data_IF_105300523829
#
_entry.id   IF_105300523829
#
_cell.length_a   1.000
_cell.length_b   1.000
_cell.length_c   1.000
_cell.angle_alpha   90.00
_cell.angle_beta   90.00
_cell.angle_gamma   90.00
#
_symmetry.space_group_name_H-M   'P 1'
#
loop_
_entity.id
_entity.type
_entity.pdbx_description
1 polymer ?
#
# COMPACT_ATOMS: atom_id res chain seq x y z
N UNK A 1 -18.77 -34.95 -9.50
CA UNK A 1 -16.97 -35.73 -10.25
C UNK A 1 -16.21 -34.98 -9.07
N UNK A 2 -14.95 -35.34 -9.34
CA UNK A 2 -13.99 -35.45 -8.12
C UNK A 2 -12.79 -34.20 -8.51
N UNK A 3 -13.23 -33.18 -7.84
CA UNK A 3 -11.59 -32.08 -8.42
C UNK A 3 -10.30 -32.46 -7.63
N UNK A 4 -9.17 -32.19 -8.64
CA UNK A 4 -7.75 -32.69 -7.89
C UNK A 4 -7.43 -31.34 -8.01
N UNK A 5 -7.47 -30.55 -6.64
CA UNK A 5 -6.76 -29.04 -6.10
C UNK A 5 -5.31 -29.76 -5.50
N UNK A 6 -4.72 -28.69 -5.84
CA UNK A 6 -2.82 -28.25 -5.57
C UNK A 6 -3.00 -27.10 -4.96
N UNK A 7 -2.79 -26.92 -3.45
CA UNK A 7 -2.62 -26.42 -2.58
C UNK A 7 -1.39 -26.09 -2.07
N UNK A 8 -0.94 -24.61 -2.61
CA UNK A 8 0.46 -24.04 -2.13
C UNK A 8 0.58 -22.97 -0.88
N UNK A 9 1.24 -23.72 0.04
CA UNK A 9 1.62 -22.59 0.88
C UNK A 9 2.21 -21.24 0.38
N UNK A 10 2.35 -19.80 0.68
CA UNK A 10 3.06 -18.72 0.09
C UNK A 10 3.42 -18.53 1.48
N UNK A 11 4.87 -17.43 0.52
CA UNK A 11 5.47 -16.59 1.66
C UNK A 11 6.24 -17.68 2.64
N UNK A 12 6.51 -18.55 2.93
CA UNK A 12 7.32 -19.68 3.39
C UNK A 12 8.44 -20.14 3.07
N UNK A 13 9.46 -20.61 3.77
CA UNK A 13 11.27 -20.69 3.22
C UNK A 13 11.12 -22.16 2.59
N UNK A 14 10.52 -23.18 3.10
CA UNK A 14 10.23 -24.19 2.41
C UNK A 14 9.43 -24.91 1.40
N UNK A 15 9.26 -24.83 0.30
CA UNK A 15 8.02 -25.44 -0.30
C UNK A 15 6.80 -26.27 0.25
N UNK A 16 5.62 -25.83 0.75
CA UNK A 16 4.51 -26.41 1.63
C UNK A 16 3.50 -26.75 0.65
N UNK A 17 3.31 -27.99 0.12
CA UNK A 17 2.18 -28.29 -1.10
C UNK A 17 1.35 -29.47 -0.44
N UNK A 18 -0.14 -29.34 -0.80
CA UNK A 18 -0.58 -30.45 -0.63
C UNK A 18 -1.57 -30.52 -1.84
N UNK A 19 -2.03 -31.97 -2.66
CA UNK A 19 -2.93 -32.46 -3.15
C UNK A 19 -4.02 -32.95 -2.65
N UNK A 20 -5.13 -32.17 -2.96
CA UNK A 20 -6.68 -32.95 -2.21
C UNK A 20 -7.66 -33.32 -3.38
N UNK A 21 -8.44 -34.31 -3.08
CA UNK A 21 -9.35 -34.68 -4.40
C UNK A 21 -10.69 -34.49 -3.44
N UNK A 22 -11.61 -34.15 -3.85
CA UNK A 22 -12.97 -33.44 -3.15
C UNK A 22 -13.94 -33.25 -4.51
N UNK A 23 -15.40 -33.93 -3.44
CA UNK A 23 -16.44 -34.03 -4.80
C UNK A 23 -16.70 -32.40 -5.06
N UNK A 24 -17.14 -32.02 -6.47
CA UNK A 24 -17.64 -30.85 -7.13
C UNK A 24 -19.12 -30.06 -6.41
N UNK A 25 -19.61 -31.29 -5.27
CA UNK A 25 -20.99 -30.87 -4.86
C UNK A 25 -20.79 -30.63 -3.45
N UNK A 26 -19.22 -30.65 -3.32
CA UNK A 26 -19.16 -30.03 -1.42
C UNK A 26 -19.54 -28.27 -1.59
N UNK A 27 -19.40 -27.98 -0.58
CA UNK A 27 -19.12 -26.72 -0.16
C UNK A 27 -17.87 -25.66 -0.05
N UNK A 28 -17.90 -25.15 0.32
CA UNK A 28 -16.11 -24.30 0.43
C UNK A 28 -16.30 -24.47 1.98
N UNK A 29 -16.96 -24.89 3.21
CA UNK A 29 -16.82 -25.08 4.12
C UNK A 29 -16.23 -26.37 4.67
N UNK A 30 -16.73 -27.44 3.45
CA UNK A 30 -15.86 -28.92 3.85
C UNK A 30 -14.64 -28.44 2.45
N UNK A 31 -14.35 -27.91 1.68
CA UNK A 31 -12.87 -27.70 1.37
C UNK A 31 -11.58 -26.69 2.46
N UNK A 32 -12.51 -25.70 3.23
CA UNK A 32 -11.41 -25.24 4.28
C UNK A 32 -11.46 -26.49 5.37
N UNK A 33 -12.17 -27.34 5.61
CA UNK A 33 -11.97 -28.82 6.60
C UNK A 33 -11.10 -29.61 5.72
N UNK A 34 -10.92 -29.85 4.51
CA UNK A 34 -9.94 -30.81 3.85
C UNK A 34 -8.41 -30.20 3.85
N UNK A 35 -8.44 -28.81 3.82
CA UNK A 35 -7.41 -27.87 3.52
C UNK A 35 -6.97 -27.78 5.18
N UNK A 36 -7.64 -27.73 6.52
CA UNK A 36 -7.34 -27.60 7.36
C UNK A 36 -6.41 -29.46 8.00
N UNK A 37 -7.45 -30.26 7.51
CA UNK A 37 -6.74 -30.70 8.27
C UNK A 37 -5.53 -31.77 7.32
N UNK A 38 -5.20 -31.53 5.98
CA UNK A 38 -3.89 -31.63 5.34
C UNK A 38 -2.89 -30.87 5.90
N UNK A 39 -3.26 -29.82 6.51
CA UNK A 39 -2.29 -28.61 7.30
C UNK A 39 -1.96 -29.47 8.93
N UNK A 40 -2.52 -30.02 9.26
CA UNK A 40 -2.63 -29.89 10.77
C UNK A 40 -3.07 -29.39 11.51
N UNK A 41 -3.75 -28.22 11.29
CA UNK A 41 -4.15 -27.03 11.87
C UNK A 41 -5.32 -27.30 12.77
N UNK A 42 -5.59 -26.98 13.70
CA UNK A 42 -6.89 -26.47 14.27
C UNK A 42 -7.51 -25.64 13.55
N UNK A 43 -9.31 -25.76 13.89
CA UNK A 43 -10.36 -25.00 13.62
C UNK A 43 -10.48 -23.96 14.36
N UNK A 44 -9.59 -22.89 14.52
CA UNK A 44 -9.86 -22.09 15.84
C UNK A 44 -9.79 -20.67 15.39
N UNK A 45 -9.37 -20.23 13.93
CA UNK A 45 -9.42 -18.99 13.37
C UNK A 45 -10.33 -18.51 12.21
N UNK A 46 -10.75 -17.37 11.98
CA UNK A 46 -11.41 -16.93 11.04
C UNK A 46 -10.16 -17.18 9.61
N UNK A 47 -11.65 -17.50 8.62
CA UNK A 47 -10.74 -17.80 7.06
C UNK A 47 -11.91 -17.29 6.03
N UNK A 48 -11.14 -17.08 4.72
CA UNK A 48 -11.94 -16.63 3.69
C UNK A 48 -11.20 -17.44 2.15
N UNK A 49 -12.06 -17.84 1.11
CA UNK A 49 -11.72 -17.66 -0.13
C UNK A 49 -12.19 -16.57 -0.83
N UNK A 50 -10.97 -16.25 -1.56
CA UNK A 50 -11.48 -15.03 -2.84
C UNK A 50 -11.25 -15.74 -4.15
N UNK A 51 -12.36 -15.68 -5.15
CA UNK A 51 -12.35 -15.78 -6.28
C UNK A 51 -12.62 -14.42 -6.81
N UNK A 52 -11.85 -13.90 -7.46
CA UNK A 52 -11.59 -12.32 -8.14
C UNK A 52 -12.14 -11.66 -7.15
N UNK A 53 -13.13 -10.87 -7.35
CA UNK A 53 -14.29 -9.58 -6.43
C UNK A 53 -14.76 -10.17 -5.28
N UNK A 54 -15.04 -11.69 -5.17
CA UNK A 54 -15.71 -12.39 -4.69
C UNK A 54 -15.43 -12.88 -3.14
N UNK A 55 -15.79 -13.18 -1.81
CA UNK A 55 -15.33 -13.64 -0.72
C UNK A 55 -16.05 -14.31 -0.47
N UNK A 56 -15.84 -15.58 -0.01
CA UNK A 56 -16.55 -16.92 0.54
C UNK A 56 -15.65 -17.27 1.61
N UNK A 57 -16.66 -17.00 3.41
CA UNK A 57 -16.40 -17.16 4.44
C UNK A 57 -17.24 -17.62 5.66
N UNK A 58 -17.40 -18.09 6.47
CA UNK A 58 -18.05 -18.46 7.02
C UNK A 58 -18.82 -17.00 7.91
N UNK A 59 -20.21 -16.88 8.28
CA UNK A 59 -21.50 -15.87 7.90
C UNK A 59 -21.91 -16.11 9.43
N UNK A 60 -21.62 -15.94 10.29
CA UNK A 60 -22.51 -15.56 11.89
C UNK A 60 -23.61 -14.80 11.91
N UNK A 61 -23.61 -13.60 11.19
CA UNK A 61 -24.69 -12.60 11.07
C UNK A 61 -24.97 -12.18 9.72
N UNK A 62 -26.43 -13.18 9.03
CA UNK A 62 -26.94 -12.51 7.59
C UNK A 62 -26.48 -10.95 7.29
N UNK A 63 -26.88 -10.09 8.20
CA UNK A 63 -26.67 -8.91 8.01
C UNK A 63 -25.72 -7.96 8.51
N UNK A 64 -25.00 -8.79 8.54
CA UNK A 64 -23.51 -7.97 8.52
C UNK A 64 -23.03 -7.38 7.66
N UNK A 65 -23.04 -8.65 6.73
CA UNK A 65 -22.72 -8.44 4.90
C UNK A 65 -23.75 -7.58 4.04
N UNK A 66 -24.60 -7.16 4.47
CA UNK A 66 -26.08 -7.13 3.39
C UNK A 66 -25.61 -6.20 2.41
N UNK A 67 -25.43 -6.64 1.32
CA UNK A 67 -25.21 -5.98 0.29
C UNK A 67 -23.68 -5.97 -0.57
N UNK A 68 -22.97 -6.26 0.40
CA UNK A 68 -21.44 -6.96 -0.04
C UNK A 68 -21.45 -8.07 -0.93
N UNK A 69 -20.59 -8.36 -1.81
CA UNK A 69 -19.58 -9.43 -1.99
C UNK A 69 -19.01 -10.57 -1.48
N UNK A 70 -20.09 -11.09 -0.70
CA UNK A 70 -19.51 -12.20 0.95
C UNK A 70 -20.57 -13.02 0.34
N UNK A 71 -20.20 -14.76 0.28
CA UNK A 71 -21.09 -15.48 0.46
C UNK A 71 -20.84 -16.45 1.51
N UNK A 72 -22.05 -17.43 2.11
CA UNK A 72 -21.30 -17.73 3.17
C UNK A 72 -20.93 -19.23 2.67
N UNK A 73 -20.03 -19.60 3.07
CA UNK A 73 -19.53 -20.79 2.98
C UNK A 73 -20.16 -22.05 2.43
N UNK A 74 -21.32 -22.07 3.25
CA UNK A 74 -21.95 -23.81 3.89
C UNK A 74 -22.90 -23.97 2.65
N UNK A 75 -23.43 -22.41 2.05
CA UNK A 75 -24.22 -22.03 0.88
C UNK A 75 -23.02 -22.26 -0.74
N UNK A 76 -22.80 -22.64 -0.49
CA UNK A 76 -21.13 -21.70 -1.89
C UNK A 76 -20.84 -23.18 -2.33
N UNK A 77 -21.28 -23.98 -3.67
CA UNK A 77 -20.65 -25.27 -4.04
C UNK A 77 -19.90 -24.99 -5.05
N UNK A 78 -18.76 -26.07 -4.67
CA UNK A 78 -17.50 -25.76 -5.84
C UNK A 78 -17.82 -25.94 -7.03
N UNK A 79 -18.71 -26.57 -7.77
CA UNK A 79 -18.88 -26.51 -8.51
C UNK A 79 -19.44 -25.34 -9.33
N UNK A 80 -20.03 -24.68 -8.35
CA UNK A 80 -20.37 -22.81 -9.15
C UNK A 80 -19.32 -22.16 -9.27
N UNK A 81 -18.25 -22.21 -8.66
CA UNK A 81 -17.14 -21.62 -8.58
C UNK A 81 -15.97 -21.61 -9.24
N UNK A 82 -15.38 -22.93 -8.75
CA UNK A 82 -14.15 -23.88 -9.63
C UNK A 82 -14.37 -23.95 -10.77
N UNK A 83 -12.92 -24.27 -11.81
CA UNK A 83 -13.27 -24.39 -13.15
C UNK A 83 -12.00 -25.10 -13.30
N UNK A 84 -11.34 -26.23 -13.91
CA UNK A 84 -9.99 -27.05 -14.07
C UNK A 84 -9.18 -25.85 -14.87
N UNK A 85 -7.80 -25.50 -14.44
CA UNK A 85 -7.40 -24.54 -14.64
C UNK A 85 -6.90 -23.28 -13.81
N UNK A 86 -8.18 -22.75 -13.39
CA UNK A 86 -8.47 -21.53 -12.61
C UNK A 86 -7.31 -21.82 -11.34
N UNK A 87 -7.00 -20.62 -10.75
CA UNK A 87 -6.35 -20.60 -9.13
C UNK A 87 -7.67 -19.89 -8.60
N UNK A 88 -7.61 -19.84 -6.99
CA UNK A 88 -8.45 -19.15 -6.38
C UNK A 88 -7.49 -18.96 -5.27
N UNK A 89 -7.46 -17.72 -4.17
CA UNK A 89 -6.69 -17.85 -3.01
C UNK A 89 -7.72 -17.93 -2.02
N UNK A 90 -6.66 -18.80 -0.50
CA UNK A 90 -7.14 -18.91 0.48
C UNK A 90 -6.64 -18.52 1.85
N UNK A 91 -7.06 -17.35 2.75
CA UNK A 91 -6.44 -16.52 3.71
C UNK A 91 -7.04 -17.48 5.26
N UNK A 92 -6.05 -18.13 5.59
CA UNK A 92 -6.33 -19.01 7.16
C UNK A 92 -5.87 -18.23 8.13
N UNK A 93 -6.51 -17.43 9.19
CA UNK A 93 -6.01 -16.65 10.53
C UNK A 93 -5.96 -15.52 9.74
N UNK A 94 -7.07 -14.66 9.97
CA UNK A 94 -6.72 -13.04 9.53
C UNK A 94 -6.55 -12.19 10.41
N UNK A 95 -5.69 -12.90 11.23
CA UNK A 95 -4.51 -12.13 12.35
C UNK A 95 -3.08 -12.55 11.33
N UNK A 96 -2.41 -13.52 11.62
CA UNK A 96 -1.71 -14.27 11.25
C UNK A 96 -1.03 -14.31 9.45
N UNK A 97 -2.25 -14.61 9.04
CA UNK A 97 -2.84 -14.10 7.24
C UNK A 97 -1.73 -15.01 6.67
N UNK A 98 -2.17 -16.57 7.09
CA UNK A 98 -1.85 -17.55 6.18
C UNK A 98 -2.26 -17.91 5.10
N UNK A 99 -1.88 -17.40 4.04
CA UNK A 99 -2.12 -17.31 2.49
C UNK A 99 -1.59 -18.69 1.47
N UNK A 100 -2.50 -19.28 1.03
CA UNK A 100 -2.80 -20.46 0.05
C UNK A 100 -2.77 -19.91 -1.55
N UNK A 101 -2.31 -20.98 -2.20
CA UNK A 101 -2.65 -20.78 -3.96
C UNK A 101 -3.49 -21.88 -4.15
N UNK A 102 -4.80 -21.98 -4.05
CA UNK A 102 -5.47 -23.28 -4.78
C UNK A 102 -5.35 -23.48 -6.38
N UNK A 103 -4.84 -24.22 -6.95
CA UNK A 103 -4.91 -24.40 -7.95
C UNK A 103 -6.08 -25.61 -8.98
N UNK A 104 -6.65 -25.62 -9.14
CA UNK A 104 -8.02 -26.48 -9.95
C UNK A 104 -6.77 -27.27 -11.09
N UNK A 105 -6.19 -28.83 -10.49
CA UNK A 105 -5.19 -28.88 -11.76
C UNK A 105 -6.34 -30.00 -12.87
N UNK A 106 -7.01 -30.87 -12.07
CA UNK A 106 -8.31 -31.81 -12.91
C UNK A 106 -9.35 -32.19 -12.06
N UNK A 107 -10.20 -32.45 -12.93
CA UNK A 107 -11.60 -33.35 -13.28
C UNK A 107 -11.95 -34.46 -13.62
N UNK A 108 -12.17 -35.76 -12.34
CA UNK A 108 -12.47 -36.86 -13.52
C UNK A 108 -13.57 -37.32 -12.81
N UNK A 109 -13.68 -38.56 -13.04
CA UNK A 109 -14.79 -39.36 -12.66
C UNK A 109 -14.52 -40.83 -11.68
N UNK A 110 -15.15 -40.72 -10.78
CA UNK A 110 -14.52 -41.58 -9.72
C UNK A 110 -15.53 -41.32 -8.36
N UNK A 111 -15.67 -42.65 -7.67
CA UNK A 111 -16.17 -42.47 -6.57
C UNK A 111 -15.29 -42.50 -5.46
N UNK A 112 -15.46 -41.01 -4.54
CA UNK A 112 -15.07 -40.90 -3.83
C UNK A 112 -15.11 -41.38 -2.37
N UNK A 113 -14.19 -42.11 -1.41
CA UNK A 113 -14.59 -42.64 -0.57
C UNK A 113 -14.74 -41.03 1.28
N UNK A 114 -15.90 -40.98 1.34
CA UNK A 114 -15.59 -39.62 2.22
C UNK A 114 -16.19 -38.60 1.37
N UNK A 115 -15.99 -37.29 2.00
CA UNK A 115 -15.99 -35.85 1.37
C UNK A 115 -15.49 -35.36 0.96
N UNK A 116 -13.65 -35.54 1.06
CA UNK A 116 -12.33 -35.48 0.85
C UNK A 116 -11.30 -36.70 0.64
N UNK A 117 -9.71 -36.24 -0.28
CA UNK A 117 -8.67 -37.56 0.03
C UNK A 117 -7.69 -36.11 0.09
N UNK A 118 -6.63 -36.09 0.75
CA UNK A 118 -5.62 -36.14 0.92
C UNK A 118 -4.62 -36.97 0.14
N UNK A 119 -4.13 -36.64 -0.96
CA UNK A 119 -3.47 -37.13 -1.73
C UNK A 119 -1.87 -37.05 -1.81
N UNK A 120 -1.36 -36.37 -1.51
CA UNK A 120 -0.23 -36.01 -1.41
C UNK A 120 0.10 -34.85 -0.34
N UNK A 121 1.15 -34.61 0.00
CA UNK A 121 1.53 -33.87 1.46
C UNK A 121 3.27 -33.52 0.90
N UNK A 122 3.48 -32.30 0.48
CA UNK A 122 4.89 -31.83 0.02
C UNK A 122 5.24 -30.63 1.33
N UNK A 123 6.49 -31.51 2.10
CA UNK A 123 7.13 -29.95 3.15
C UNK A 123 5.63 -30.15 4.48
N UNK A 124 6.83 -30.02 5.81
CA UNK A 124 6.16 -29.70 6.45
C UNK A 124 5.50 -28.57 6.95
N UNK A 125 3.61 -28.75 7.41
CA UNK A 125 2.93 -27.21 7.65
C UNK A 125 3.71 -26.57 8.62
N UNK A 126 3.83 -25.49 9.15
CA UNK A 126 3.77 -24.65 10.13
C UNK A 126 3.15 -24.70 11.33
N UNK A 127 3.34 -24.79 12.70
CA UNK A 127 2.24 -25.12 13.53
C UNK A 127 1.49 -23.74 13.36
N UNK A 128 -0.14 -24.10 13.24
CA UNK A 128 -1.45 -23.49 13.31
C UNK A 128 -0.70 -20.96 14.18
N UNK A 129 -0.55 -21.74 15.28
CA UNK A 129 -0.23 -20.69 16.46
C UNK A 129 1.17 -20.78 16.48
N UNK A 130 2.28 -20.97 15.57
CA UNK A 130 3.46 -20.65 15.53
C UNK A 130 3.17 -18.90 14.45
N UNK A 131 3.47 -17.99 15.20
CA UNK A 131 3.68 -16.59 14.48
C UNK A 131 4.62 -17.05 13.43
N UNK A 132 4.66 -16.94 12.14
CA UNK A 132 5.27 -17.22 11.25
C UNK A 132 6.99 -17.31 11.51
N UNK A 133 7.37 -17.80 11.88
CA UNK A 133 8.70 -18.63 12.89
C UNK A 133 9.07 -17.18 13.54
N UNK A 134 9.58 -17.34 14.88
CA UNK A 134 10.18 -16.29 15.41
C UNK A 134 11.13 -16.06 14.56
N UNK A 135 11.61 -15.08 14.11
CA UNK A 135 13.88 -13.96 14.20
C UNK A 135 14.23 -15.17 14.02
N UNK A 136 14.31 -15.72 12.62
CA UNK A 136 15.99 -15.86 11.94
C UNK A 136 15.63 -14.04 12.01
N UNK A 137 17.15 -13.41 12.62
CA UNK A 137 17.37 -12.49 12.63
C UNK A 137 17.04 -11.68 11.23
N UNK A 138 16.09 -11.50 10.49
CA UNK A 138 15.56 -11.03 9.67
C UNK A 138 16.84 -10.05 9.22
N UNK A 139 17.60 -10.68 8.14
CA UNK A 139 19.12 -10.59 7.78
C UNK A 139 19.13 -8.82 7.41
N UNK A 140 17.80 -8.46 7.38
CA UNK A 140 17.57 -7.23 7.25
C UNK A 140 17.55 -6.28 7.96
N UNK A 141 17.47 -6.49 8.93
CA UNK A 141 17.49 -5.60 10.47
C UNK A 141 19.03 -5.52 10.77
N UNK A 142 19.42 -6.45 11.05
CA UNK A 142 21.02 -6.71 11.60
C UNK A 142 21.62 -6.04 10.33
N UNK A 143 21.96 -6.29 9.03
CA UNK A 143 22.06 -5.31 7.97
C UNK A 143 21.85 -3.79 8.10
N UNK A 144 20.83 -3.55 8.23
CA UNK A 144 20.28 -2.30 8.74
C UNK A 144 20.80 -1.71 9.15
N UNK A 145 20.74 -1.98 10.40
CA UNK A 145 21.82 -1.26 11.64
C UNK A 145 23.14 -1.63 11.67
N UNK A 146 23.55 -2.48 11.20
CA UNK A 146 24.99 -2.60 11.06
C UNK A 146 25.59 -0.95 10.18
N UNK A 147 24.53 -1.34 8.80
CA UNK A 147 24.81 -0.31 7.63
C UNK A 147 24.61 0.85 8.36
N UNK A 148 23.61 1.50 9.43
CA UNK A 148 23.51 2.83 9.51
C UNK A 148 24.68 3.29 10.97
N UNK A 149 25.15 1.61 11.55
CA UNK A 149 26.17 2.29 12.43
C UNK A 149 27.59 2.88 12.00
N UNK A 150 27.80 1.99 10.09
CA UNK A 150 28.87 2.16 9.12
C UNK A 150 28.64 3.65 8.88
N UNK A 151 27.17 4.39 8.31
CA UNK A 151 26.83 5.53 7.83
C UNK A 151 27.31 6.75 8.95
N UNK A 152 27.00 6.28 10.42
CA UNK A 152 27.49 7.50 11.47
C UNK A 152 28.99 7.33 11.20
N UNK A 153 29.61 6.30 11.62
CA UNK A 153 30.66 6.36 11.40
C UNK A 153 31.79 6.99 10.38
N UNK A 154 31.47 7.01 9.21
CA UNK A 154 31.57 7.69 7.89
C UNK A 154 31.49 8.88 7.93
N UNK A 155 30.61 9.33 8.35
CA UNK A 155 29.81 10.38 8.23
C UNK A 155 29.91 11.50 7.57
N UNK A 156 29.09 10.56 6.32
CA UNK A 156 28.75 11.19 4.95
C UNK A 156 28.24 12.06 4.36
N UNK A 157 27.85 13.39 5.13
CA UNK A 157 27.13 14.58 5.28
C UNK A 157 28.42 15.55 5.50
N UNK A 158 29.83 14.77 6.09
CA UNK A 158 30.59 16.01 5.84
C UNK A 158 30.85 16.62 4.04
N UNK A 159 30.52 15.63 3.41
CA UNK A 159 31.13 15.72 1.73
C UNK A 159 29.72 15.76 1.08
N UNK A 160 28.41 15.08 1.58
CA UNK A 160 27.09 15.53 0.51
C UNK A 160 26.35 16.02 1.40
N UNK A 161 25.65 17.05 1.26
CA UNK A 161 24.40 17.39 1.83
C UNK A 161 22.90 17.17 1.32
N UNK A 162 21.97 17.82 1.73
CA UNK A 162 20.72 17.91 1.63
C UNK A 162 21.02 19.01 0.12
N UNK A 163 22.41 19.58 -0.41
CA UNK A 163 22.47 19.94 -2.00
C UNK A 163 22.81 19.26 -2.40
N UNK A 164 22.57 17.64 -2.07
CA UNK A 164 22.65 16.55 -3.65
C UNK A 164 22.12 15.29 -3.39
N UNK A 165 21.40 14.95 -4.31
CA UNK A 165 20.61 13.86 -4.74
C UNK A 165 21.32 12.43 -5.41
N UNK A 166 21.23 11.40 -4.53
CA UNK A 166 21.54 10.08 -4.65
C UNK A 166 20.30 9.05 -5.66
N UNK A 167 20.36 9.50 -6.56
CA UNK A 167 18.95 8.27 -7.22
C UNK A 167 19.68 7.15 -7.26
N UNK A 168 18.87 6.37 -7.00
CA UNK A 168 19.01 4.56 -7.05
C UNK A 168 18.04 3.51 -7.43
N UNK A 169 18.58 2.95 -8.34
CA UNK A 169 17.71 1.83 -8.97
C UNK A 169 17.79 0.43 -8.10
N UNK A 170 16.79 0.57 -7.66
CA UNK A 170 16.87 -0.83 -6.86
C UNK A 170 16.20 -2.35 -7.01
N UNK A 171 16.84 -3.93 -7.16
CA UNK A 171 16.93 -4.44 -8.31
C UNK A 171 15.20 -5.62 -7.75
N UNK A 172 14.74 -5.20 -7.32
CA UNK A 172 13.27 -5.74 -6.91
C UNK A 172 12.67 -4.83 -6.81
N UNK A 173 12.85 -3.69 -6.98
CA UNK A 173 11.77 -2.16 -7.23
C UNK A 173 11.47 -2.15 -8.64
N UNK A 174 9.95 -1.61 -9.07
CA UNK A 174 9.92 -0.67 -10.61
C UNK A 174 10.05 0.72 -9.88
N UNK A 175 10.53 1.20 -9.14
CA UNK A 175 10.48 2.54 -8.94
C UNK A 175 11.85 2.73 -8.59
N UNK A 176 12.60 4.10 -9.06
CA UNK A 176 13.64 4.94 -8.76
C UNK A 176 13.22 5.18 -6.85
N UNK A 177 14.40 5.65 -6.03
CA UNK A 177 14.65 6.49 -4.89
C UNK A 177 15.66 7.05 -5.17
N UNK A 178 14.77 8.53 -4.25
CA UNK A 178 16.06 9.38 -4.15
C UNK A 178 16.70 9.90 -3.06
N UNK A 179 18.46 9.72 -2.56
CA UNK A 179 18.58 9.70 -1.27
C UNK A 179 19.04 11.01 -0.90
N UNK A 180 18.77 11.68 -0.06
CA UNK A 180 19.20 12.65 0.71
C UNK A 180 19.92 12.71 1.97
N UNK A 181 21.29 13.20 2.08
CA UNK A 181 22.07 13.09 3.27
C UNK A 181 22.04 13.82 4.24
N UNK A 182 21.30 13.81 5.33
CA UNK A 182 21.00 14.75 6.47
C UNK A 182 22.39 14.97 7.12
N UNK A 183 22.74 16.25 7.74
CA UNK A 183 23.73 16.46 8.39
C UNK A 183 24.66 17.62 8.47
N UNK A 184 24.34 18.26 7.15
CA UNK A 184 25.22 19.49 6.63
C UNK A 184 25.20 20.90 7.69
N UNK A 185 23.68 21.25 7.97
CA UNK A 185 23.58 21.74 9.11
C UNK A 185 23.82 21.76 10.43
N UNK A 186 24.15 20.22 10.94
CA UNK A 186 24.62 19.99 12.09
C UNK A 186 23.13 19.21 13.52
N UNK A 187 22.31 19.32 12.72
CA UNK A 187 21.13 19.40 13.62
C UNK A 187 20.59 18.15 13.98
N UNK A 188 20.67 17.60 12.25
CA UNK A 188 19.90 16.39 12.57
C UNK A 188 21.03 15.45 11.45
N UNK A 189 21.33 14.14 12.07
CA UNK A 189 22.01 13.11 11.04
C UNK A 189 21.28 11.73 10.59
N UNK A 190 21.48 11.94 9.43
CA UNK A 190 20.71 10.60 8.87
C UNK A 190 20.83 10.65 6.69
N UNK A 191 19.76 9.78 6.90
CA UNK A 191 19.63 9.64 5.16
C UNK A 191 17.80 9.60 5.05
N UNK A 192 17.36 10.58 4.05
CA UNK A 192 16.44 10.24 3.65
C UNK A 192 16.43 10.12 2.97
N UNK A 193 15.24 8.89 2.61
CA UNK A 193 14.87 7.97 1.05
C UNK A 193 13.24 8.25 0.49
N UNK A 194 13.21 8.56 -0.53
CA UNK A 194 12.27 9.08 -1.09
C UNK A 194 12.35 8.56 -2.44
N UNK A 195 11.23 7.74 -2.17
CA UNK A 195 10.16 6.63 -3.29
C UNK A 195 9.53 7.11 -4.17
N UNK A 196 9.92 6.51 -5.28
CA UNK A 196 8.94 6.65 -6.46
C UNK A 196 8.47 8.18 -7.19
N UNK A 197 7.81 8.61 -7.25
CA UNK A 197 6.81 9.80 -8.07
C UNK A 197 6.53 10.70 -7.14
N UNK A 198 6.09 10.30 -5.85
CA UNK A 198 5.95 10.38 -4.80
C UNK A 198 6.52 11.34 -3.95
N UNK A 199 7.78 10.36 -3.49
CA UNK A 199 8.80 10.88 -3.17
C UNK A 199 9.47 11.78 -3.93
N UNK A 200 9.32 12.16 -5.12
CA UNK A 200 10.09 12.94 -5.92
C UNK A 200 9.22 14.36 -5.87
N UNK A 201 8.27 14.12 -6.20
CA UNK A 201 7.11 14.94 -6.33
C UNK A 201 7.52 16.18 -4.82
N UNK A 202 7.56 15.19 -3.37
CA UNK A 202 7.41 15.92 -2.13
C UNK A 202 9.08 16.83 -1.84
N UNK A 203 10.38 16.02 -2.20
CA UNK A 203 11.13 16.75 -2.82
C UNK A 203 11.47 17.74 -3.63
N UNK A 204 10.97 17.57 -4.64
CA UNK A 204 11.29 18.90 -5.43
C UNK A 204 9.57 20.02 -4.85
N UNK A 205 8.93 19.84 -4.74
CA UNK A 205 7.75 20.68 -4.62
C UNK A 205 8.38 21.34 -2.73
N UNK A 206 9.08 20.73 -1.85
CA UNK A 206 9.76 21.91 -0.58
C UNK A 206 10.70 22.50 -1.17
N UNK A 207 11.62 22.24 -2.48
CA UNK A 207 12.79 22.95 -2.84
C UNK A 207 12.25 23.92 -3.25
N UNK A 208 10.98 23.98 -4.30
CA UNK A 208 10.33 25.39 -4.84
C UNK A 208 9.55 25.91 -4.04
N UNK A 209 9.23 25.39 -3.11
CA UNK A 209 7.91 26.03 -1.75
C UNK A 209 6.45 25.73 -2.59
N UNK A 210 6.69 25.04 -3.55
CA UNK A 210 5.26 24.83 -3.74
C UNK A 210 4.25 23.84 -2.84
N UNK A 211 4.82 23.14 -1.97
CA UNK A 211 4.40 22.64 -0.88
C UNK A 211 4.77 23.13 0.58
N UNK A 212 3.62 23.69 1.11
CA UNK A 212 4.12 24.35 2.26
C UNK A 212 4.51 23.18 3.66
N UNK A 213 5.13 24.00 4.47
CA UNK A 213 6.28 22.77 5.45
C UNK A 213 5.18 22.59 6.73
N UNK A 214 4.27 22.79 6.63
CA UNK A 214 3.13 21.86 7.78
C UNK A 214 2.49 21.54 6.90
N UNK A 215 2.17 21.01 5.61
CA UNK A 215 1.36 19.76 4.55
C UNK A 215 2.90 18.46 4.34
N UNK A 216 4.41 19.14 4.32
CA UNK A 216 4.79 18.15 4.28
C UNK A 216 4.47 16.71 4.73
N UNK A 217 4.41 16.67 6.68
CA UNK A 217 4.14 15.23 6.66
C UNK A 217 2.73 14.41 6.46
N UNK A 218 1.86 15.36 5.32
CA UNK A 218 0.55 14.79 5.13
C UNK A 218 0.81 14.16 4.08
N UNK A 219 1.39 14.79 3.27
CA UNK A 219 1.99 14.04 1.65
C UNK A 219 3.33 13.60 1.59
N UNK A 220 4.46 13.10 1.98
CA UNK A 220 5.70 12.42 2.78
C UNK A 220 5.94 11.36 1.94
N UNK A 221 6.18 10.57 0.99
CA UNK A 221 6.37 9.45 0.73
C UNK A 221 8.21 9.05 0.94
N UNK A 222 8.59 9.22 2.29
CA UNK A 222 9.97 8.44 2.30
C UNK A 222 10.38 7.42 3.16
N UNK A 223 11.49 6.74 3.67
CA UNK A 223 12.18 6.28 4.76
C UNK A 223 12.91 7.10 5.30
N UNK A 224 12.74 7.62 6.50
CA UNK A 224 14.28 8.47 7.20
C UNK A 224 14.84 7.49 8.24
N UNK A 225 16.11 7.37 8.31
CA UNK A 225 16.92 6.77 8.84
C UNK A 225 17.80 7.90 9.82
N UNK A 226 17.48 8.27 10.97
CA UNK A 226 18.14 9.33 11.47
C UNK A 226 19.38 8.97 13.24
N UNK A 227 19.34 9.96 13.28
CA UNK A 227 20.15 9.20 14.52
C UNK A 227 19.94 10.06 15.97
N UNK A 228 19.36 9.35 17.11
CA UNK A 228 18.90 10.22 17.94
C UNK A 228 19.13 9.87 18.99
N UNK A 229 18.99 11.05 20.53
CA UNK A 229 18.94 10.80 21.58
C UNK A 229 18.49 9.73 22.65
N UNK A 230 18.69 8.48 22.98
CA UNK A 230 18.12 7.76 23.80
C UNK A 230 16.40 8.32 24.07
N UNK A 231 16.05 9.22 24.73
CA UNK A 231 15.26 9.60 25.29
C UNK A 231 13.69 10.08 23.69
N UNK A 232 14.44 10.19 23.02
CA UNK A 232 13.70 9.91 21.51
C UNK A 232 13.21 9.08 21.20
N UNK A 233 13.62 8.00 21.50
CA UNK A 233 13.00 6.74 20.79
C UNK A 233 12.05 6.04 21.41
N UNK A 234 11.09 5.35 20.98
CA UNK A 234 10.19 4.60 21.57
C UNK A 234 10.49 3.14 22.07
N UNK A 235 9.55 2.63 22.45
CA UNK A 235 9.79 1.36 23.40
C UNK A 235 9.83 -0.07 22.43
N UNK A 236 9.68 0.28 20.88
CA UNK A 236 9.68 -0.62 19.57
C UNK A 236 11.32 -0.11 19.36
N UNK A 237 11.31 1.20 18.66
CA UNK A 237 12.89 1.19 18.32
C UNK A 237 13.96 0.64 18.97
N UNK A 238 13.76 0.89 21.18
CA UNK A 238 14.61 -0.06 21.43
C UNK A 238 14.84 -1.41 21.26
N UNK A 239 13.35 -1.59 21.21
CA UNK A 239 13.23 -3.45 21.33
C UNK A 239 14.15 -4.10 19.66
N UNK A 240 13.80 -3.50 19.08
CA UNK A 240 14.38 -4.04 17.49
C UNK A 240 16.24 -3.88 18.00
N UNK A 241 16.63 -2.83 18.08
CA UNK A 241 17.72 -2.45 18.59
C UNK A 241 18.35 -3.67 19.39
N UNK A 242 17.84 -3.65 20.34
CA UNK A 242 18.12 -4.90 21.22
C UNK A 242 18.33 -6.15 21.30
N UNK A 243 17.30 -6.80 20.07
CA UNK A 243 16.70 -7.79 19.79
C UNK A 243 17.86 -8.24 18.99
N UNK A 244 18.30 -7.45 18.22
CA UNK A 244 19.37 -7.56 17.34
C UNK A 244 20.98 -7.33 17.80
N UNK A 245 20.52 -7.22 19.28
CA UNK A 245 22.06 -7.80 19.84
C UNK A 245 22.99 -6.16 19.69
N UNK A 246 22.33 -5.28 19.23
CA UNK A 246 23.07 -3.57 19.36
C UNK A 246 22.86 -2.94 20.54
N UNK A 247 24.01 -2.42 20.89
CA UNK A 247 24.03 -1.17 22.09
C UNK A 247 24.49 0.22 21.76
N UNK A 248 23.91 1.05 21.93
CA UNK A 248 24.26 2.42 21.49
C UNK A 248 24.73 3.54 22.95
N UNK A 249 25.68 4.15 22.58
CA UNK A 249 25.81 5.53 23.68
C UNK A 249 25.90 6.39 23.42
N UNK A 250 25.87 7.81 23.98
CA UNK A 250 25.77 8.81 23.45
C UNK A 250 25.17 9.59 22.84
N UNK A 251 24.79 10.80 22.39
CA UNK A 251 23.96 11.55 21.92
C UNK A 251 24.19 11.70 20.73
N UNK A 252 23.27 11.29 20.28
CA UNK A 252 22.57 11.31 18.24
C UNK A 252 23.48 10.18 18.04
N UNK A 253 23.41 9.32 18.78
CA UNK A 253 24.17 7.95 18.24
C UNK A 253 23.28 6.42 18.52
N UNK A 254 21.71 6.66 18.76
CA UNK A 254 20.72 5.93 18.31
C UNK A 254 20.23 5.79 17.02
N UNK A 255 20.13 5.23 16.18
CA UNK A 255 19.94 4.65 14.95
C UNK A 255 18.23 4.78 15.26
N UNK A 256 17.57 5.14 14.56
CA UNK A 256 15.74 5.53 14.21
C UNK A 256 15.36 5.22 13.12
N UNK A 257 14.57 4.80 12.63
CA UNK A 257 13.73 3.97 11.19
C UNK A 257 12.17 4.89 11.01
N UNK A 258 12.03 5.44 10.42
CA UNK A 258 10.19 5.58 10.12
C UNK A 258 10.14 6.29 8.65
N UNK A 259 8.93 5.08 8.53
CA UNK A 259 7.99 5.49 7.28
C UNK A 259 7.07 6.24 7.29
N UNK A 260 7.21 7.45 6.19
CA UNK A 260 6.62 8.06 5.77
C UNK A 260 5.66 7.42 4.45
N UNK A 261 4.33 7.35 4.47
CA UNK A 261 3.27 7.34 3.25
C UNK A 261 2.35 8.46 3.83
N UNK A 262 2.11 8.76 2.46
CA UNK A 262 1.04 9.99 2.21
C UNK A 262 -0.51 9.11 2.95
N UNK A 263 -0.85 10.43 3.47
CA UNK A 263 -2.23 10.29 3.89
C UNK A 263 -1.72 9.29 5.76
N UNK A 264 -1.16 8.86 6.13
CA UNK A 264 -0.35 8.08 7.54
C UNK A 264 0.42 8.87 8.32
N UNK A 265 -0.01 8.43 9.69
CA UNK A 265 0.51 9.22 10.73
C UNK A 265 2.21 8.60 10.43
N UNK A 266 3.43 9.08 10.44
CA UNK A 266 4.81 8.77 11.01
C UNK A 266 5.05 7.31 11.60
N UNK A 267 5.18 5.93 10.76
CA UNK A 267 5.33 4.73 11.70
C UNK A 267 6.81 4.04 11.68
N UNK A 268 6.61 3.05 12.56
CA UNK A 268 8.10 2.44 12.18
C UNK A 268 8.11 1.33 10.79
N UNK A 269 8.92 1.61 10.38
CA UNK A 269 9.31 0.42 8.88
C UNK A 269 8.58 -0.83 8.81
N UNK A 270 8.31 -1.20 8.33
CA UNK A 270 7.88 -2.95 7.60
C UNK A 270 9.84 -3.32 6.81
N UNK A 271 9.33 -4.51 7.13
CA UNK A 271 10.82 -5.95 6.63
C UNK A 271 10.79 -5.29 5.19
N UNK A 272 10.04 -4.59 4.36
CA UNK A 272 10.18 -3.85 2.92
C UNK A 272 11.08 -2.70 2.84
N UNK A 273 10.24 -1.88 3.42
CA UNK A 273 11.23 -0.38 3.79
C UNK A 273 12.37 -0.64 4.44
N UNK A 274 12.81 -1.61 5.56
CA UNK A 274 14.18 -2.24 6.03
C UNK A 274 14.89 -2.55 4.87
N UNK A 275 14.90 -3.34 3.80
CA UNK A 275 15.46 -3.99 2.46
C UNK A 275 16.03 -2.26 1.52
N UNK A 276 14.51 -1.67 1.60
CA UNK A 276 14.98 -0.42 0.47
C UNK A 276 16.05 0.65 1.32
N UNK A 277 15.60 0.49 2.67
CA UNK A 277 16.76 1.82 3.85
C UNK A 277 17.94 0.82 3.45
N UNK A 278 18.77 -0.39 4.06
CA UNK A 278 19.81 -0.67 3.95
C UNK A 278 20.30 -0.76 2.54
N UNK A 279 19.49 -1.32 1.76
CA UNK A 279 20.11 -1.06 0.57
C UNK A 279 20.89 0.08 0.04
N UNK A 280 19.95 1.25 0.31
CA UNK A 280 20.50 2.61 -0.15
C UNK A 280 21.19 3.43 0.57
N UNK A 281 21.74 2.89 2.34
CA UNK A 281 22.40 2.75 3.15
C UNK A 281 24.02 2.45 2.53
N UNK A 282 23.92 1.23 1.77
CA UNK A 282 24.79 0.91 1.36
C UNK A 282 25.59 1.20 0.08
N UNK A 283 24.45 1.47 -0.84
CA UNK A 283 24.94 2.48 -2.12
C UNK A 283 25.64 3.73 -1.68
N UNK A 284 25.22 4.78 -0.54
CA UNK A 284 25.03 5.58 -0.23
C UNK A 284 27.03 5.74 0.26
N UNK A 285 27.11 4.90 1.37
CA UNK A 285 28.46 4.59 1.92
C UNK A 285 29.62 4.01 0.71
N UNK A 286 29.29 3.23 -0.04
CA UNK A 286 29.71 2.89 -1.60
C UNK A 286 30.24 4.57 -1.84
N UNK A 287 29.57 5.04 -2.99
CA UNK A 287 29.25 6.33 -3.75
C UNK A 287 30.68 7.14 -2.12
N UNK A 288 30.28 7.44 -1.33
CA UNK A 288 31.15 7.92 -0.01
C UNK A 288 32.67 7.42 -0.28
N UNK A 289 32.49 6.18 -0.48
CA UNK A 289 34.12 5.29 -0.30
C UNK A 289 34.77 5.42 -1.64
N UNK A 290 33.95 5.44 -2.54
CA UNK A 290 34.54 5.96 -4.04
C UNK A 290 35.08 7.16 -4.11
N UNK A 291 34.56 8.25 -3.37
CA UNK A 291 34.54 9.50 -3.26
C UNK A 291 33.91 10.41 -4.51
N UNK A 292 33.14 10.02 -4.95
CA UNK A 292 32.81 10.73 -6.20
C UNK A 292 32.03 11.85 -5.87
N UNK A 293 32.02 12.50 -7.40
CA UNK A 293 31.11 14.13 -7.21
C UNK A 293 30.45 13.65 -7.81
N UNK A 294 29.10 14.76 -7.33
CA UNK A 294 27.65 14.42 -7.30
C UNK A 294 27.30 16.00 -7.07
N UNK A 295 26.53 15.90 -8.30
CA UNK A 295 25.88 17.65 -8.86
C UNK A 295 25.56 17.82 -7.72
N UNK A 296 25.36 19.15 -7.48
CA UNK A 296 24.17 20.25 -6.63
C UNK A 296 22.57 19.79 -7.21
N UNK A 297 21.50 19.53 -6.30
CA UNK A 297 20.50 19.70 -6.58
C UNK A 297 19.69 20.69 -7.76
N UNK A 298 20.42 21.70 -7.39
CA UNK A 298 19.86 22.53 -8.50
C UNK A 298 20.24 22.39 -9.69
N UNK A 299 21.14 21.97 -10.02
CA UNK A 299 21.66 21.60 -10.99
C UNK A 299 20.68 20.04 -12.71
N UNK A 300 20.60 20.65 -13.52
CA UNK A 300 19.17 19.43 -14.22
C UNK A 300 19.75 18.55 -14.27
N UNK A 301 20.65 17.88 -14.01
CA UNK A 301 20.84 16.26 -13.75
C UNK A 301 21.51 15.52 -12.65
N UNK A 302 21.29 14.80 -11.82
CA UNK A 302 21.45 14.56 -10.40
C UNK A 302 22.17 13.27 -10.54
N UNK A 303 23.03 12.87 -9.76
CA UNK A 303 23.52 11.60 -9.59
C UNK A 303 23.25 9.88 -9.97
N UNK A 304 22.88 9.33 -10.25
CA UNK A 304 22.03 8.05 -10.59
C UNK A 304 23.26 6.97 -10.41
N UNK A 305 23.07 5.61 -9.64
CA UNK A 305 23.24 3.94 -9.68
C UNK A 305 22.01 3.49 -10.03
N UNK A 306 22.63 3.43 -11.64
CA UNK A 306 21.07 2.54 -12.44
C UNK A 306 21.81 1.05 -12.42
N UNK A 307 20.26 0.26 -13.10
CA UNK A 307 20.65 -0.97 -13.74
C UNK A 307 20.80 -1.23 -15.09
N UNK A 308 21.71 -2.18 -15.47
CA UNK A 308 22.00 -2.23 -16.94
C UNK A 308 22.26 -3.43 -17.46
N UNK A 309 21.40 -4.72 -17.53
CA UNK A 309 21.33 -5.86 -17.15
C UNK A 309 21.57 -6.23 -16.00
N UNK A 310 22.70 -7.02 -15.25
CA UNK A 310 23.24 -7.49 -14.78
C UNK A 310 24.17 -6.19 -13.99
N UNK A 311 24.57 -5.70 -14.24
CA UNK A 311 25.68 -4.63 -13.68
C UNK A 311 24.89 -3.00 -13.32
N UNK A 312 25.78 -2.96 -12.25
CA UNK A 312 24.87 -0.92 -11.51
C UNK A 312 26.05 -0.41 -12.58
N UNK A 313 25.78 0.81 -13.04
CA UNK A 313 26.23 2.03 -14.09
C UNK A 313 25.74 3.16 -12.89
N UNK A 314 27.32 3.96 -12.58
CA UNK A 314 27.04 5.17 -12.61
C UNK A 314 26.75 6.16 -13.74
N UNK A 315 25.41 7.02 -13.57
CA UNK A 315 24.80 7.67 -14.63
C UNK A 315 24.33 8.93 -14.40
N UNK A 316 23.95 9.74 -15.25
CA UNK A 316 23.09 11.07 -14.42
C UNK A 316 21.40 11.36 -14.89
N UNK A 317 20.53 11.43 -14.28
CA UNK A 317 19.11 11.32 -14.76
C UNK A 317 18.74 12.73 -14.63
N UNK A 318 17.55 13.40 -15.49
CA UNK A 318 16.69 14.39 -15.17
C UNK A 318 16.17 14.00 -14.78
N UNK A 319 15.65 14.76 -13.27
CA UNK A 319 13.97 14.63 -12.30
C UNK A 319 13.06 14.41 -13.62
N UNK A 320 12.82 15.65 -14.54
CA UNK A 320 11.68 15.56 -15.44
C UNK A 320 11.43 14.59 -16.08
N UNK A 321 12.28 13.65 -16.09
CA UNK A 321 12.49 12.35 -17.39
C UNK A 321 11.84 11.48 -16.49
N UNK A 322 11.59 11.11 -15.53
CA UNK A 322 11.15 10.23 -14.73
C UNK A 322 9.72 10.59 -14.60
N UNK A 323 8.95 9.62 -14.94
CA UNK A 323 7.44 9.24 -14.38
C UNK A 323 7.27 7.83 -14.48
N UNK A 324 6.69 7.77 -13.45
CA UNK A 324 6.01 6.27 -12.68
C UNK A 324 5.75 5.70 -13.92
N UNK A 325 5.34 4.58 -14.16
CA UNK A 325 4.19 3.42 -15.21
C UNK A 325 3.38 3.36 -14.95
N UNK A 326 3.11 4.00 -13.92
CA UNK A 326 1.58 2.90 -13.46
C UNK A 326 0.72 3.22 -14.14
N UNK A 327 -0.26 2.32 -14.72
CA UNK A 327 -1.25 2.50 -15.25
C UNK A 327 -2.51 2.63 -13.73
N UNK A 328 -3.52 4.21 -13.88
CA UNK A 328 -4.21 4.24 -13.60
C UNK A 328 -5.51 3.16 -13.32
N UNK A 329 -6.24 2.37 -12.31
CA UNK A 329 -6.89 1.57 -12.57
C UNK A 329 -8.31 2.22 -12.84
N UNK A 330 -9.67 1.75 -13.96
CA UNK A 330 -10.67 1.88 -14.10
C UNK A 330 -11.22 1.34 -12.93
N UNK A 331 -11.78 1.43 -11.86
CA UNK A 331 -12.75 0.11 -10.95
C UNK A 331 -13.93 0.45 -11.66
N UNK A 332 -14.21 1.23 -11.97
CA UNK A 332 -15.91 1.06 -12.63
C UNK A 332 -16.55 -0.54 -13.60
N UNK A 333 -17.02 -1.29 -12.67
CA UNK A 333 -17.50 -2.08 -13.28
C UNK A 333 -18.72 -2.05 -14.72
N UNK A 334 -18.39 -2.71 -15.67
CA UNK A 334 -19.72 -2.74 -16.82
C UNK A 334 -20.76 -2.78 -16.10
N UNK A 335 -21.27 -3.16 -15.42
CA UNK A 335 -22.77 -2.81 -14.41
C UNK A 335 -22.97 -1.72 -14.67
N UNK A 336 -22.12 -1.05 -13.36
CA UNK A 336 -22.45 0.31 -12.56
C UNK A 336 -22.72 1.57 -13.87
N UNK A 337 -21.16 1.39 -14.95
CA UNK A 337 -21.29 1.66 -16.03
C UNK A 337 -22.78 1.70 -17.05
N UNK A 338 -23.08 0.62 -16.98
CA UNK A 338 -24.36 0.75 -17.52
C UNK A 338 -25.76 1.33 -17.35
N UNK A 339 -25.70 1.20 -15.64
CA UNK A 339 -26.92 1.93 -14.84
C UNK A 339 -26.67 3.49 -15.15
N UNK A 340 -25.25 3.83 -14.72
CA UNK A 340 -25.26 5.70 -14.93
C UNK A 340 -25.49 6.11 -16.19
N UNK A 341 -25.34 5.22 -17.41
CA UNK A 341 -25.43 5.69 -18.97
C UNK A 341 -27.24 5.80 -18.93
N UNK A 342 -27.89 4.34 -17.81
CA UNK A 342 -29.01 4.41 -17.89
C UNK A 342 -30.22 5.65 -17.40
N UNK A 343 -29.21 6.40 -16.73
CA UNK A 343 -29.38 7.73 -16.08
C UNK A 343 -29.57 9.03 -17.42
N UNK A 344 -30.60 9.11 -17.95
CA UNK A 344 -30.67 10.15 -18.85
C UNK A 344 -31.21 11.13 -18.76
N UNK A 345 -31.18 11.66 -17.14
CA UNK A 345 -31.54 12.76 -16.70
C UNK A 345 -29.92 13.95 -16.56
N UNK A 346 -29.68 14.87 -17.61
CA UNK A 346 -28.49 16.07 -17.37
C UNK A 346 -29.06 16.74 -16.56
N UNK A 347 -28.70 17.02 -15.54
CA UNK A 347 -28.94 18.49 -14.59
C UNK A 347 -27.91 19.56 -15.23
N UNK A 348 -28.63 20.67 -15.06
CA UNK A 348 -28.28 21.88 -15.43
C UNK A 348 -27.18 22.55 -14.08
N UNK A 349 -26.43 22.26 -13.99
CA UNK A 349 -25.67 22.11 -12.93
C UNK A 349 -24.01 22.21 -13.39
N UNK A 350 -22.98 22.69 -12.87
CA UNK A 350 -21.80 22.34 -12.57
C UNK A 350 -21.20 22.12 -11.40
N UNK A 351 -20.92 20.80 -11.50
CA UNK A 351 -20.32 20.08 -9.60
C UNK A 351 -19.07 20.39 -9.89
N UNK A 352 -18.64 20.74 -8.61
CA UNK A 352 -17.21 20.99 -8.25
C UNK A 352 -17.00 19.97 -6.93
N UNK A 353 -15.55 19.65 -7.43
CA UNK A 353 -15.62 17.99 -6.67
C UNK A 353 -13.86 18.55 -6.16
N UNK A 354 -13.83 18.60 -4.50
CA UNK A 354 -12.20 18.50 -4.33
C UNK A 354 -12.21 17.41 -3.16
N UNK A 355 -10.93 17.13 -2.29
CA UNK A 355 -10.06 16.69 -1.18
C UNK A 355 -9.52 17.19 -0.87
N UNK A 356 -9.65 16.89 0.60
CA UNK A 356 -8.52 17.55 1.37
C UNK A 356 -7.94 16.22 2.50
N UNK A 357 -6.97 16.25 3.10
CA UNK A 357 -6.63 15.83 4.33
C UNK A 357 -7.04 16.52 5.40
N UNK A 358 -7.65 15.47 6.13
CA UNK A 358 -7.98 15.84 7.48
C UNK A 358 -6.29 15.84 8.78
N UNK A 359 -6.38 17.03 9.40
CA UNK A 359 -5.05 16.91 10.09
C UNK A 359 -4.87 16.03 11.01
N UNK A 360 -6.50 15.56 11.74
CA UNK A 360 -6.69 14.75 12.81
C UNK A 360 -6.72 13.04 13.10
N UNK A 361 -5.55 12.64 13.12
CA UNK A 361 -5.38 11.16 12.98
C UNK A 361 -6.46 10.42 13.58
N UNK A 362 -6.82 9.37 12.80
CA UNK A 362 -7.77 8.38 13.44
C UNK A 362 -6.81 7.08 13.59
N UNK A 363 -7.14 6.86 14.78
CA UNK A 363 -6.69 5.89 15.90
C UNK A 363 -6.96 4.71 15.20
N UNK A 364 -5.68 3.98 14.90
CA UNK A 364 -6.33 2.27 13.98
C UNK A 364 -6.43 0.96 15.06
N UNK A 365 -6.09 1.60 16.66
CA UNK A 365 -6.57 0.68 17.60
C UNK A 365 -4.19 -0.05 16.88
N UNK A 366 -4.50 -1.32 17.03
CA UNK A 366 -3.15 -2.30 16.44
C UNK A 366 -2.53 -1.84 15.02
N UNK A 367 -3.09 -1.29 14.25
CA UNK A 367 -3.00 -0.53 12.80
C UNK A 367 -2.31 0.84 12.68
N UNK A 368 -1.21 1.13 11.30
CA UNK A 368 -0.93 2.84 11.62
C UNK A 368 -2.08 3.40 11.62
N UNK A 369 -2.14 4.80 12.25
CA UNK A 369 -2.91 5.62 12.45
C UNK A 369 -2.81 6.10 11.27
N UNK A 370 -3.68 6.83 10.60
CA UNK A 370 -4.06 7.80 9.33
C UNK A 370 -4.81 8.58 9.71
N UNK A 371 -4.50 10.01 8.94
CA UNK A 371 -5.13 11.22 8.22
C UNK A 371 -6.07 10.66 7.44
N UNK A 372 -7.42 10.66 7.55
CA UNK A 372 -8.73 10.03 6.87
C UNK A 372 -8.88 11.79 5.87
N UNK A 373 -9.15 11.08 4.38
CA UNK A 373 -9.13 12.08 3.16
C UNK A 373 -10.49 12.81 2.93
N UNK A 374 -10.80 14.06 3.03
CA UNK A 374 -12.40 13.90 2.53
C UNK A 374 -12.76 14.58 1.02
N UNK A 375 -13.65 13.65 1.19
CA UNK A 375 -14.13 13.65 -0.36
C UNK A 375 -15.17 14.61 -0.16
N UNK A 376 -15.14 15.94 -1.21
CA UNK A 376 -16.38 16.87 -1.02
C UNK A 376 -16.69 17.20 -2.94
N UNK A 377 -18.38 17.21 -3.00
CA UNK A 377 -19.02 17.57 -4.02
C UNK A 377 -19.82 18.82 -3.25
N UNK A 378 -19.86 19.59 -4.21
CA UNK A 378 -21.02 21.24 -4.12
C UNK A 378 -21.21 21.84 -5.63
N UNK A 379 -22.39 22.34 -5.31
CA UNK A 379 -22.49 23.00 -6.33
C UNK A 379 -21.85 24.08 -6.63
N UNK A 380 -21.06 24.59 -7.51
CA UNK A 380 -21.05 25.92 -8.09
C UNK A 380 -21.81 26.94 -7.89
N UNK A 381 -22.94 27.30 -8.24
CA UNK A 381 -24.30 28.09 -7.89
C UNK A 381 -24.13 28.09 -5.96
N UNK A 382 -24.06 27.30 -5.04
CA UNK A 382 -24.06 27.36 -3.60
C UNK A 382 -25.38 27.23 -3.15
N UNK A 383 -25.86 25.92 -2.82
CA UNK A 383 -26.58 25.02 -1.84
C UNK A 383 -25.66 24.31 -1.02
N UNK A 384 -24.88 24.36 -0.41
CA UNK A 384 -23.89 23.65 0.74
C UNK A 384 -23.10 22.31 0.06
N UNK A 385 -23.11 21.57 1.17
CA UNK A 385 -21.96 20.19 0.82
C UNK A 385 -23.54 19.41 0.39
N UNK A 386 -23.44 19.16 -1.47
CA UNK A 386 -24.25 18.03 -2.10
C UNK A 386 -23.94 16.32 -1.60
N UNK A 387 -22.78 16.35 -1.58
CA UNK A 387 -22.38 14.99 -0.87
C UNK A 387 -21.15 15.30 -0.06
N UNK A 388 -20.71 14.52 0.91
CA UNK A 388 -19.62 14.11 1.46
C UNK A 388 -19.09 12.81 1.65
N UNK A 389 -17.86 12.39 1.73
CA UNK A 389 -17.46 11.29 2.13
C UNK A 389 -15.56 11.56 3.04
N UNK A 390 -15.72 10.10 3.98
CA UNK A 390 -14.76 10.06 4.57
C UNK A 390 -13.92 9.20 4.62
N UNK A 391 -12.79 9.10 4.22
CA UNK A 391 -12.12 7.41 3.90
C UNK A 391 -10.88 7.78 4.59
N UNK A 392 -10.01 6.40 4.94
CA UNK A 392 -8.42 6.14 4.20
C UNK A 392 -7.82 6.35 3.65
N UNK A 393 -6.66 6.81 3.83
CA UNK A 393 -5.45 7.28 2.22
C UNK A 393 -5.35 6.03 1.67
N UNK A 394 -5.57 4.77 1.64
CA UNK A 394 -5.48 3.83 0.54
C UNK A 394 -6.30 3.31 -0.69
N UNK A 395 -6.25 3.10 -1.83
CA UNK A 395 -6.78 3.32 -3.10
C UNK A 395 -7.52 4.78 -3.25
N UNK A 396 -6.85 5.55 -3.11
CA UNK A 396 -7.49 7.09 -3.25
C UNK A 396 -8.84 7.20 -4.40
N UNK A 397 -7.87 6.55 -5.75
CA UNK A 397 -8.58 6.87 -6.59
C UNK A 397 -10.30 5.70 -6.72
N UNK A 398 -10.34 4.53 -5.84
CA UNK A 398 -11.38 3.96 -5.89
C UNK A 398 -11.95 4.12 -5.35
N UNK A 399 -11.54 5.44 -3.81
CA UNK A 399 -12.53 5.90 -3.09
C UNK A 399 -13.29 7.24 -3.58
N UNK A 400 -12.69 7.69 -4.36
CA UNK A 400 -12.90 9.11 -5.02
C UNK A 400 -14.36 8.36 -5.85
N UNK A 401 -13.69 7.31 -7.22
CA UNK A 401 -14.19 6.91 -7.99
C UNK A 401 -16.32 6.97 -7.30
N UNK A 402 -16.14 5.93 -6.26
CA UNK A 402 -17.47 5.48 -5.20
C UNK A 402 -17.60 6.61 -5.32
N UNK A 403 -17.27 7.79 -4.44
CA UNK A 403 -17.56 8.57 -3.78
C UNK A 403 -18.13 9.67 -5.19
N UNK A 404 -17.73 9.54 -5.80
CA UNK A 404 -18.72 10.28 -7.07
C UNK A 404 -19.68 9.43 -7.24
N UNK A 405 -20.20 8.10 -7.74
CA UNK A 405 -21.04 7.37 -7.79
C UNK A 405 -22.34 7.91 -7.09
N UNK A 406 -21.86 7.60 -5.81
CA UNK A 406 -22.91 8.13 -4.73
C UNK A 406 -23.56 9.11 -4.93
N UNK A 407 -22.73 10.27 -5.02
CA UNK A 407 -22.94 11.70 -5.84
C UNK A 407 -23.99 11.86 -6.86
N UNK A 408 -23.60 10.79 -7.92
CA UNK A 408 -24.60 11.00 -8.72
C UNK A 408 -25.94 10.50 -8.46
N UNK A 409 -26.02 9.28 -7.92
CA UNK A 409 -27.14 8.51 -7.57
C UNK A 409 -28.04 9.49 -6.06
N UNK A 410 -27.41 10.01 -5.29
CA UNK A 410 -27.86 11.04 -4.54
C UNK A 410 -28.79 12.74 -5.37
N UNK A 411 -27.72 12.98 -6.56
CA UNK A 411 -28.35 13.96 -7.23
C UNK A 411 -29.75 13.25 -8.45
N UNK A 412 -29.85 12.44 -8.43
CA UNK A 412 -30.54 11.26 -9.43
C UNK A 412 -30.32 11.55 -10.84
N UNK A 413 -29.30 12.19 -11.56
CA UNK A 413 -29.05 12.93 -12.86
C UNK A 413 -27.41 12.85 -12.73
N UNK A 414 -26.83 12.93 -13.91
CA UNK A 414 -25.25 13.37 -13.85
C UNK A 414 -25.36 14.93 -14.30
N UNK A 415 -24.27 15.52 -13.64
CA UNK A 415 -23.86 17.36 -13.80
C UNK A 415 -23.54 17.34 -15.13
N UNK A 416 -23.82 18.82 -16.04
CA UNK A 416 -23.77 19.17 -16.96
C UNK A 416 -21.95 19.21 -17.12
N UNK A 417 -21.64 19.50 -16.12
CA UNK A 417 -20.05 19.31 -16.53
C UNK A 417 -19.34 19.49 -15.14
N UNK A 418 -18.32 18.95 -14.66
CA UNK A 418 -17.61 18.66 -13.42
C UNK A 418 -16.34 19.99 -13.30
N UNK A 419 -15.97 20.70 -12.08
CA UNK A 419 -14.79 21.26 -11.78
C UNK A 419 -14.01 20.76 -10.58
N UNK A 420 -12.95 20.07 -11.22
CA UNK A 420 -12.16 19.70 -10.16
C UNK A 420 -11.05 19.94 -9.51
N UNK A 421 -10.42 19.94 -8.26
CA UNK A 421 -9.51 20.62 -7.54
C UNK A 421 -8.51 18.94 -7.52
N UNK A 422 -7.34 19.90 -8.24
CA UNK A 422 -6.42 18.55 -8.74
C UNK A 422 -6.10 18.20 -7.31
N UNK A 423 -5.70 16.71 -7.13
CA UNK A 423 -5.56 16.24 -5.93
C UNK A 423 -5.16 14.75 -6.48
N UNK A 424 -3.97 13.63 -5.80
CA UNK A 424 -4.19 12.37 -6.47
C UNK A 424 -5.64 11.34 -6.46
N UNK A 425 -6.48 11.91 -5.77
CA UNK A 425 -7.79 11.16 -5.19
C UNK A 425 -8.67 11.62 -6.32
N UNK A 426 -9.19 12.78 -7.06
CA UNK A 426 -9.38 13.36 -8.45
C UNK A 426 -9.05 13.19 -9.32
N UNK A 427 -7.78 13.02 -9.52
CA UNK A 427 -6.84 12.17 -10.96
C UNK A 427 -7.53 10.48 -10.92
N UNK A 428 -7.95 10.19 -10.19
CA UNK A 428 -8.89 9.07 -10.28
C UNK A 428 -10.18 9.06 -11.07
N UNK A 429 -10.63 10.29 -11.34
CA UNK A 429 -12.09 10.52 -11.57
C UNK A 429 -12.28 10.65 -13.65
N UNK A 430 -10.07 11.11 -13.71
CA UNK A 430 -10.69 11.27 -15.13
C UNK A 430 -10.89 10.14 -16.18
N UNK A 431 -10.77 9.09 -16.01
CA UNK A 431 -11.25 8.03 -16.58
C UNK A 431 -12.61 7.73 -16.66
N UNK A 432 -13.38 7.97 -15.54
CA UNK A 432 -14.48 8.02 -15.67
C UNK A 432 -15.60 9.04 -16.16
N UNK A 433 -14.89 9.90 -15.77
CA UNK A 433 -15.44 10.83 -16.37
C UNK A 433 -15.23 11.08 -17.96
N UNK A 434 -14.75 10.75 -18.54
CA UNK A 434 -13.96 10.50 -19.93
C UNK A 434 -15.24 9.48 -20.58
N UNK A 435 -15.00 8.16 -19.71
CA UNK A 435 -15.96 7.29 -20.17
C UNK A 435 -17.27 7.80 -20.06
N UNK A 436 -18.16 8.11 -18.90
CA UNK A 436 -19.31 8.80 -19.04
C UNK A 436 -19.64 10.19 -19.98
N UNK A 437 -18.89 10.72 -20.39
CA UNK A 437 -18.79 11.65 -21.43
C UNK A 437 -18.92 13.03 -20.98
N UNK A 438 -18.95 13.12 -19.47
CA UNK A 438 -18.96 14.12 -18.74
C UNK A 438 -17.93 15.43 -18.65
N UNK A 439 -17.90 16.80 -19.56
CA UNK A 439 -17.40 17.33 -19.70
C UNK A 439 -16.47 18.00 -18.46
N UNK A 440 -15.10 17.98 -18.28
CA UNK A 440 -14.46 18.58 -16.67
C UNK A 440 -13.28 19.30 -17.40
N UNK A 441 -13.05 20.38 -16.09
CA UNK A 441 -12.03 21.58 -15.97
C UNK A 441 -11.17 21.05 -14.59
N UNK A 442 -10.37 21.17 -14.43
CA UNK A 442 -9.12 20.88 -13.55
C UNK A 442 -8.67 22.64 -13.01
N UNK A 443 -8.46 22.92 -11.51
CA UNK A 443 -7.99 23.71 -10.98
C UNK A 443 -7.23 23.12 -9.82
N UNK A 444 -6.12 23.95 -9.60
CA UNK A 444 -5.27 23.59 -8.44
C UNK A 444 -5.86 23.71 -7.35
N UNK A 445 -6.13 24.79 -6.83
CA UNK A 445 -7.33 25.52 -5.59
C UNK A 445 -8.00 26.41 -6.62
N UNK A 446 -9.83 25.35 -5.41
CA UNK A 446 -10.98 25.91 -5.56
C UNK A 446 -11.67 26.38 -4.42
N UNK A 447 -11.88 27.94 -4.62
CA UNK A 447 -12.34 28.84 -2.98
C UNK A 447 -13.15 28.32 -2.73
N UNK A 448 -13.96 27.77 -2.96
CA UNK A 448 -15.58 27.15 -2.42
C UNK A 448 -14.74 25.72 -1.65
N UNK A 449 -13.75 24.82 -1.61
CA UNK A 449 -13.06 23.46 -1.08
C UNK A 449 -12.69 24.41 -0.11
N UNK A 450 -11.50 25.28 -0.34
CA UNK A 450 -11.03 25.74 0.92
C UNK A 450 -12.39 26.26 2.03
N UNK A 451 -13.54 26.74 2.02
CA UNK A 451 -13.95 27.28 2.81
C UNK A 451 -14.62 26.03 3.20
N UNK A 452 -14.70 24.97 2.50
CA UNK A 452 -15.64 23.95 3.12
C UNK A 452 -14.64 23.03 3.81
N UNK A 453 -13.09 22.73 3.48
CA UNK A 453 -11.97 22.63 4.46
C UNK A 453 -12.10 23.25 5.91
N UNK A 454 -11.95 24.81 5.55
CA UNK A 454 -11.91 25.87 7.54
C UNK A 454 -12.68 25.40 7.86
N UNK A 455 -14.27 25.46 7.23
CA UNK A 455 -15.31 24.76 8.18
C UNK A 455 -15.64 23.68 8.88
N UNK A 456 -15.70 22.26 7.76
CA UNK A 456 -14.71 21.42 8.63
C UNK A 456 -14.14 21.07 9.72
N UNK A 457 -12.87 21.79 9.27
CA UNK A 457 -11.43 22.21 10.86
C UNK A 457 -11.96 22.85 11.89
N UNK A 458 -13.29 23.74 11.75
CA UNK A 458 -13.44 24.07 13.36
C UNK A 458 -15.04 23.46 13.85
N UNK A 459 -15.61 23.08 13.44
CA UNK A 459 -16.65 21.74 13.98
C UNK A 459 -16.02 21.30 14.50
N UNK A 460 -15.11 20.47 14.54
CA UNK A 460 -13.97 19.22 15.51
C UNK A 460 -13.82 20.19 16.91
N UNK A 461 -13.72 21.51 17.12
CA UNK A 461 -13.22 22.37 18.58
C UNK A 461 -14.02 22.55 19.42
#
# INVERSE_FOLDING_TARGET
MIYILRITLQDVENKVERVIHIDEEEDFAMLHEAIRESFEWSDTHLHQFMIGRKRIMPIFDPDEFKGENVKDEEEALLLDYLRVGESIDYIYDLGDWWGHKILVEDKREGPLTGSYLIEETIGEAPDEDSMILEEEDSPVWESLITLAKEFKQKKPWKKYTDEQIIVLEIPWMNQLVFCSVLGGGGYEFGLAVYIGEDGLNVLEGTVEGTIEPEDVPFVQRSILISFSDRDELEQEDYQLLKDNGFTFRGKKQWPMFRSFRPGFFPWFIDEEEAEIAAYALDKVLDVRSRNLHIPSYEEPHWYANLISGNEFIDTTISPEEYQDGEMRPMILSEFEEKRIRKEKKVLDMQLVIGTFTFHEPVEGGDTRPFYPEVFVAVDEQGEGILYNDTFPPDDLAFRAQYAFLETIKQLGGVPASVKLQVSEATYGLLPLLEKLGIPYEEEISIPVIKEVEEFMKQMDV
#
